data_IF_778652119886
#
_entry.id   IF_778652119886
#
_cell.length_a   1.000
_cell.length_b   1.000
_cell.length_c   1.000
_cell.angle_alpha   90.00
_cell.angle_beta   90.00
_cell.angle_gamma   90.00
#
_symmetry.space_group_name_H-M   'P 1'
#
loop_
_entity.id
_entity.type
_entity.pdbx_description
1 polymer ?
#
# COMPACT_ATOMS: atom_id res chain seq x y z
N UNK A 1 -17.71 -5.61 -0.65
CA UNK A 1 -19.23 -6.23 -0.81
C UNK A 1 -19.61 -4.95 0.18
N UNK A 2 -19.79 -5.11 1.12
CA UNK A 2 -20.52 -5.10 2.54
C UNK A 2 -20.21 -3.21 2.92
N UNK A 3 -19.46 -2.57 1.89
CA UNK A 3 -18.67 -1.66 2.04
C UNK A 3 -19.69 -0.11 2.05
N UNK A 4 -20.89 0.09 1.51
CA UNK A 4 -21.82 1.50 1.49
C UNK A 4 -22.62 1.50 2.89
N UNK A 5 -22.38 0.89 3.42
CA UNK A 5 -23.15 0.39 4.95
C UNK A 5 -22.57 1.28 5.88
N UNK A 6 -20.91 1.09 5.86
CA UNK A 6 -20.44 2.29 6.55
C UNK A 6 -19.81 3.68 6.30
N UNK A 7 -20.44 3.88 5.00
CA UNK A 7 -20.34 5.49 4.90
C UNK A 7 -20.74 6.23 5.64
N UNK A 8 -22.07 6.37 6.11
CA UNK A 8 -22.05 7.20 7.14
C UNK A 8 -21.02 7.43 8.29
N UNK A 9 -20.67 5.53 8.86
CA UNK A 9 -20.22 5.96 10.21
C UNK A 9 -18.61 7.02 9.96
N UNK A 10 -17.94 6.63 8.32
CA UNK A 10 -16.84 7.00 8.06
C UNK A 10 -16.61 8.48 7.96
N UNK A 11 -18.52 9.38 7.59
CA UNK A 11 -18.75 10.20 7.67
C UNK A 11 -18.72 11.06 8.42
N UNK A 12 -19.08 10.56 9.69
CA UNK A 12 -19.25 10.96 11.34
C UNK A 12 -17.58 11.04 11.82
N UNK A 13 -16.34 10.37 11.02
CA UNK A 13 -15.38 10.11 11.53
C UNK A 13 -14.71 11.07 10.82
N UNK A 14 -14.77 11.94 9.62
CA UNK A 14 -14.52 12.40 8.65
C UNK A 14 -14.70 13.92 9.29
N UNK A 15 -16.15 14.05 9.55
CA UNK A 15 -16.40 15.20 10.27
C UNK A 15 -16.47 15.69 11.44
N UNK A 16 -15.62 14.74 12.28
CA UNK A 16 -15.18 15.02 13.32
C UNK A 16 -13.94 15.79 13.40
N UNK A 17 -12.99 14.84 12.90
CA UNK A 17 -11.86 14.96 12.27
C UNK A 17 -11.36 16.77 11.51
N UNK A 18 -12.45 17.32 10.92
CA UNK A 18 -12.31 18.30 10.32
C UNK A 18 -13.03 19.42 11.42
N UNK A 19 -13.76 18.79 12.01
CA UNK A 19 -14.03 19.96 13.45
C UNK A 19 -12.78 20.19 14.40
N UNK A 20 -11.92 19.83 14.65
CA UNK A 20 -10.80 20.09 15.58
C UNK A 20 -9.77 20.47 14.62
N UNK A 21 -10.26 21.03 13.39
CA UNK A 21 -9.22 21.89 12.23
C UNK A 21 -8.29 20.40 12.15
N UNK A 22 -8.08 19.32 11.29
CA UNK A 22 -7.33 18.61 10.47
C UNK A 22 -7.95 18.08 9.47
N UNK A 23 -7.44 17.74 9.06
CA UNK A 23 -7.91 17.46 7.52
C UNK A 23 -7.88 15.68 7.35
N UNK A 24 -9.31 14.98 7.15
CA UNK A 24 -9.04 13.89 6.91
C UNK A 24 -8.79 12.84 6.18
N UNK A 25 -7.99 11.95 6.12
CA UNK A 25 -7.12 10.97 5.69
C UNK A 25 -7.55 9.50 5.72
N UNK A 26 -7.86 8.79 4.25
CA UNK A 26 -8.04 7.38 4.39
C UNK A 26 -7.17 6.80 3.50
N UNK A 27 -6.43 5.91 4.26
CA UNK A 27 -5.75 4.59 3.56
C UNK A 27 -6.79 3.60 2.72
N UNK A 28 -6.56 2.92 2.15
CA UNK A 28 -7.36 1.63 1.07
C UNK A 28 -6.16 0.96 0.70
N UNK A 29 -6.26 -0.57 1.52
CA UNK A 29 -5.24 -1.58 1.14
C UNK A 29 -6.11 -3.16 0.75
N UNK A 30 -4.80 -3.77 0.44
CA UNK A 30 -5.39 -5.28 0.64
C UNK A 30 -4.81 -6.46 1.11
N UNK A 31 -4.38 -6.62 1.49
CA UNK A 31 -3.37 -7.61 2.24
C UNK A 31 -2.46 -8.90 1.70
N UNK A 32 -3.93 -9.28 0.57
CA UNK A 32 -3.05 -10.17 -0.21
C UNK A 32 -3.22 -11.52 0.87
N UNK A 33 -1.95 -12.32 0.73
CA UNK A 33 -1.27 -13.46 1.10
C UNK A 33 -1.08 -13.13 2.44
N UNK A 34 -0.49 -12.08 2.90
CA UNK A 34 -0.71 -11.80 4.43
C UNK A 34 -1.97 -11.26 5.12
N UNK A 35 -3.21 -11.36 4.77
CA UNK A 35 -4.55 -11.78 5.20
C UNK A 35 -4.60 -12.76 6.36
N UNK A 36 -5.77 -12.73 7.25
CA UNK A 36 -5.64 -13.38 8.22
C UNK A 36 -4.65 -13.92 9.36
N UNK A 37 -3.59 -12.79 9.77
CA UNK A 37 -2.86 -12.66 11.17
C UNK A 37 -2.72 -12.38 12.28
N UNK A 38 -2.37 -12.56 12.92
CA UNK A 38 -2.30 -12.24 14.51
C UNK A 38 -1.16 -11.25 14.60
N UNK A 39 -1.88 -10.09 15.13
CA UNK A 39 -1.11 -9.10 15.38
C UNK A 39 -0.03 -8.74 15.59
N UNK A 40 1.26 -7.99 15.10
CA UNK A 40 2.45 -7.96 15.06
C UNK A 40 2.92 -8.23 16.40
N UNK A 41 2.52 -7.36 17.17
CA UNK A 41 2.51 -7.74 18.68
C UNK A 41 2.35 -8.86 19.45
N UNK A 42 1.44 -9.93 18.64
CA UNK A 42 1.35 -11.36 19.03
C UNK A 42 1.80 -12.48 18.28
N UNK A 43 2.96 -12.12 17.98
CA UNK A 43 4.35 -12.53 16.91
C UNK A 43 3.63 -12.47 15.34
N UNK A 44 2.58 -12.08 14.92
CA UNK A 44 2.35 -11.86 13.39
C UNK A 44 2.43 -12.70 12.69
N UNK A 45 1.86 -14.47 12.90
CA UNK A 45 1.87 -15.57 12.92
C UNK A 45 0.26 -15.75 12.25
N UNK A 46 -0.03 -16.75 10.85
CA UNK A 46 -1.17 -16.72 10.67
C UNK A 46 -2.14 -17.42 11.70
N UNK A 47 -3.30 -16.92 11.61
CA UNK A 47 -4.40 -17.28 12.49
C UNK A 47 -5.14 -18.62 12.12
N UNK A 48 -5.03 -19.36 13.17
CA UNK A 48 -6.41 -20.63 13.19
C UNK A 48 -7.35 -20.27 12.70
N UNK A 49 -8.01 -21.14 12.22
CA UNK A 49 -9.64 -21.16 12.54
C UNK A 49 -9.95 -20.38 13.50
N UNK A 50 -11.40 -19.68 13.01
CA UNK A 50 -12.09 -18.83 14.14
C UNK A 50 -13.28 -19.41 13.90
N UNK A 51 -13.97 -20.55 14.70
CA UNK A 51 -15.12 -21.39 14.15
C UNK A 51 -16.19 -20.00 14.38
N UNK A 52 -16.57 -19.16 15.14
CA UNK A 52 -17.25 -17.72 15.48
C UNK A 52 -17.30 -17.18 14.64
N UNK A 53 -16.35 -17.21 13.00
CA UNK A 53 -16.67 -16.44 12.19
C UNK A 53 -17.43 -17.59 10.98
N UNK A 54 -18.43 -17.51 11.01
CA UNK A 54 -19.45 -17.97 10.00
C UNK A 54 -18.75 -18.30 8.29
N UNK A 55 -18.55 -17.29 7.95
CA UNK A 55 -17.91 -17.46 6.26
C UNK A 55 -16.25 -17.26 6.45
N UNK A 56 -15.46 -17.79 7.76
CA UNK A 56 -13.78 -18.06 7.54
C UNK A 56 -13.53 -18.19 6.26
N UNK A 57 -14.00 -19.55 5.85
CA UNK A 57 -13.65 -20.04 4.45
C UNK A 57 -13.27 -19.34 3.01
N UNK A 58 -14.32 -18.01 3.27
CA UNK A 58 -14.84 -17.31 2.08
C UNK A 58 -13.42 -16.59 1.79
N UNK A 59 -12.88 -16.29 3.38
CA UNK A 59 -11.97 -15.09 2.97
C UNK A 59 -10.56 -15.98 2.65
N UNK A 60 -10.88 -16.27 1.34
CA UNK A 60 -9.39 -17.04 0.52
C UNK A 60 -8.08 -15.66 0.67
N UNK A 61 -6.87 -16.63 0.85
CA UNK A 61 -6.07 -15.79 0.66
C UNK A 61 -5.37 -15.85 -0.68
N UNK A 62 -5.14 -14.50 -1.29
CA UNK A 62 -5.07 -14.51 -2.60
C UNK A 62 -3.29 -13.55 -3.16
N UNK A 63 -2.75 -13.98 -4.22
CA UNK A 63 -1.64 -12.87 -4.07
C UNK A 63 -1.49 -13.32 -5.78
N UNK A 64 -0.50 -12.77 -6.11
CA UNK A 64 -0.08 -12.75 -7.56
C UNK A 64 0.56 -14.16 -7.84
N UNK A 65 1.03 -14.89 -7.15
CA UNK A 65 1.48 -16.15 -7.28
C UNK A 65 0.80 -17.08 -6.19
N UNK A 66 0.96 -18.42 -6.45
CA UNK A 66 -0.02 -19.78 -5.39
C UNK A 66 1.13 -19.67 -4.08
N UNK A 67 2.46 -18.98 -4.48
CA UNK A 67 3.71 -19.37 -3.60
C UNK A 67 3.42 -18.51 -2.01
N UNK A 68 3.60 -19.34 -0.69
CA UNK A 68 3.24 -18.55 0.32
C UNK A 68 5.04 -18.33 1.14
N UNK A 69 4.91 -17.71 2.15
CA UNK A 69 6.20 -17.48 2.72
C UNK A 69 6.48 -19.04 3.29
N UNK A 70 7.76 -19.53 3.62
CA UNK A 70 8.19 -20.62 4.51
C UNK A 70 7.16 -20.99 5.65
N UNK A 71 5.87 -21.75 5.50
CA UNK A 71 5.41 -22.03 7.17
C UNK A 71 3.75 -21.38 7.02
N UNK A 72 3.47 -20.66 5.93
CA UNK A 72 2.15 -20.02 5.63
C UNK A 72 1.76 -20.62 5.44
N UNK A 73 0.12 -20.91 5.59
CA UNK A 73 -1.13 -21.08 4.32
C UNK A 73 -0.59 -20.73 2.64
N UNK A 74 -0.56 -21.32 2.01
CA UNK A 74 -0.37 -20.92 0.36
C UNK A 74 -1.47 -20.31 0.14
N UNK A 75 -1.07 -19.18 -0.65
CA UNK A 75 -2.27 -18.47 -0.77
C UNK A 75 -2.69 -18.76 -2.75
N UNK A 76 -3.84 -18.65 -3.05
CA UNK A 76 -4.37 -18.77 -4.20
C UNK A 76 -3.94 -17.74 -5.57
N UNK A 77 -3.49 -18.13 -6.69
CA UNK A 77 -3.23 -16.90 -7.41
C UNK A 77 -4.66 -16.88 -8.05
N UNK A 78 -4.19 -15.16 -7.91
CA UNK A 78 -5.56 -14.86 -9.24
C UNK A 78 -5.20 -14.62 -10.68
N UNK A 79 -6.27 -15.20 -11.21
CA UNK A 79 -6.69 -14.92 -12.71
C UNK A 79 -6.74 -13.67 -13.10
N UNK A 80 -6.41 -13.41 -14.52
CA UNK A 80 -5.99 -11.92 -14.77
C UNK A 80 -7.53 -11.23 -14.79
N UNK A 81 -8.82 -12.13 -14.96
CA UNK A 81 -10.03 -11.07 -14.56
C UNK A 81 -10.47 -10.76 -13.49
N UNK A 82 -10.12 -11.88 -12.27
CA UNK A 82 -10.02 -11.32 -11.35
C UNK A 82 -8.97 -10.44 -10.43
N UNK A 83 -7.86 -9.88 -11.35
CA UNK A 83 -7.18 -8.86 -11.07
C UNK A 83 -7.57 -7.66 -11.95
N UNK A 84 -8.62 -8.18 -12.82
CA UNK A 84 -9.20 -6.70 -13.08
C UNK A 84 -10.53 -6.72 -12.25
N UNK A 85 -10.96 -7.45 -11.95
CA UNK A 85 -12.39 -7.29 -11.07
C UNK A 85 -11.79 -6.20 -9.79
N UNK A 86 -10.48 -6.85 -9.13
CA UNK A 86 -9.75 -6.09 -8.28
C UNK A 86 -9.91 -4.99 -8.30
N UNK A 87 -9.00 -4.32 -9.67
CA UNK A 87 -8.63 -2.98 -10.37
C UNK A 87 -10.36 -2.39 -9.86
N UNK A 88 -11.89 -2.49 -10.39
CA UNK A 88 -12.85 -1.62 -10.45
C UNK A 88 -13.06 -1.95 -8.46
N UNK A 89 -13.12 -2.71 -8.48
CA UNK A 89 -13.15 -2.94 -6.73
C UNK A 89 -12.31 -1.38 -5.72
N UNK A 90 -11.13 -1.20 -6.61
CA UNK A 90 -10.20 -0.07 -5.71
C UNK A 90 -11.38 1.11 -6.36
N UNK A 91 -11.35 1.31 -7.78
CA UNK A 91 -12.41 2.50 -7.84
C UNK A 91 -13.42 2.86 -6.90
N UNK A 92 -14.48 1.62 -6.79
CA UNK A 92 -15.47 1.61 -6.01
C UNK A 92 -15.04 2.03 -4.66
N UNK A 93 -13.95 1.33 -4.06
CA UNK A 93 -13.49 1.74 -2.50
C UNK A 93 -13.33 3.69 -2.47
N UNK A 94 -12.56 4.28 -3.94
CA UNK A 94 -12.40 5.34 -3.91
C UNK A 94 -13.70 6.06 -3.85
N UNK A 95 -14.58 5.83 -4.43
CA UNK A 95 -16.04 6.45 -4.65
C UNK A 95 -16.65 6.41 -3.41
N UNK A 96 -16.09 5.68 -2.47
CA UNK A 96 -16.84 5.52 -1.01
C UNK A 96 -16.23 6.11 -0.19
N UNK A 97 -14.86 6.44 -0.19
CA UNK A 97 -14.04 7.01 0.49
C UNK A 97 -14.51 8.50 0.22
N UNK A 98 -14.44 9.61 -0.81
CA UNK A 98 -15.02 10.50 -1.26
C UNK A 98 -16.94 10.73 -1.03
N UNK A 99 -17.46 10.02 -0.58
CA UNK A 99 -18.74 9.80 -0.10
C UNK A 99 -18.79 10.27 1.03
N UNK A 100 -17.81 9.52 2.11
CA UNK A 100 -17.23 9.68 3.65
C UNK A 100 -16.82 10.67 3.54
N UNK A 101 -16.70 11.92 2.44
CA UNK A 101 -15.78 13.10 2.83
C UNK A 101 -14.42 13.10 3.60
N UNK A 102 -13.68 12.46 2.67
CA UNK A 102 -12.56 12.30 3.12
C UNK A 102 -11.51 13.40 1.93
N UNK A 103 -10.41 14.23 2.72
CA UNK A 103 -9.82 15.15 1.98
C UNK A 103 -8.83 14.55 0.88
N UNK A 104 -8.13 13.17 2.08
CA UNK A 104 -7.03 12.39 1.13
C UNK A 104 -7.41 10.95 1.00
N UNK A 105 -6.92 10.58 0.03
CA UNK A 105 -6.76 8.96 -0.23
C UNK A 105 -5.31 8.66 -0.51
N UNK A 106 -5.47 7.65 0.18
CA UNK A 106 -3.78 6.44 -0.12
C UNK A 106 -3.60 5.42 -0.49
N UNK A 107 -3.49 5.04 -1.21
CA UNK A 107 -3.21 3.42 -2.03
C UNK A 107 -1.86 2.97 -0.86
N UNK A 108 -2.32 1.97 -0.28
CA UNK A 108 -0.93 1.05 0.29
C UNK A 108 -0.48 -0.10 -0.47
N UNK A 109 0.48 0.74 -1.46
CA UNK A 109 1.37 -0.03 -2.17
C UNK A 109 2.54 -1.26 -1.43
N UNK A 110 2.62 -0.92 -0.46
CA UNK A 110 3.79 -1.32 0.62
C UNK A 110 3.85 -2.81 1.46
N UNK A 111 4.93 -2.94 1.92
CA UNK A 111 4.62 -3.97 3.25
C UNK A 111 4.30 -5.49 2.73
N UNK A 112 4.20 -6.12 1.40
CA UNK A 112 4.38 -7.24 0.98
C UNK A 112 2.14 -7.34 0.62
N UNK A 113 1.98 -6.04 0.66
CA UNK A 113 0.44 -6.41 0.70
C UNK A 113 0.16 -6.66 -1.12
N UNK A 114 -1.13 -6.75 -1.44
CA UNK A 114 -1.26 -7.49 -2.60
C UNK A 114 -0.71 -6.42 -3.63
N UNK A 115 -0.65 -5.49 -3.97
CA UNK A 115 -0.28 -4.47 -4.93
C UNK A 115 1.57 -4.69 -4.49
N UNK A 116 2.48 -4.50 -3.82
CA UNK A 116 3.58 -5.01 -3.47
C UNK A 116 4.05 -6.15 -3.93
N UNK A 117 2.74 -7.30 -3.87
CA UNK A 117 3.36 -8.88 -4.08
C UNK A 117 3.41 -9.15 -5.74
N UNK A 118 2.53 -8.30 -6.58
CA UNK A 118 2.59 -7.87 -8.17
C UNK A 118 4.15 -6.94 -8.15
N UNK A 119 4.77 -6.25 -7.69
CA UNK A 119 5.32 -5.20 -8.02
C UNK A 119 6.93 -6.48 -8.12
N UNK A 120 6.87 -7.17 -6.75
CA UNK A 120 8.18 -7.89 -6.30
C UNK A 120 8.44 -9.14 -7.07
N UNK A 121 9.69 -8.90 -7.89
CA UNK A 121 10.07 -9.97 -8.63
C UNK A 121 10.25 -11.52 -7.74
N UNK A 122 10.23 -11.18 -6.50
CA UNK A 122 10.53 -12.19 -5.61
C UNK A 122 9.10 -12.82 -5.36
N UNK A 123 8.20 -12.25 -5.27
CA UNK A 123 6.64 -13.02 -5.25
C UNK A 123 5.99 -13.19 -6.53
N UNK A 124 5.89 -12.10 -7.57
CA UNK A 124 5.55 -12.31 -8.77
C UNK A 124 6.23 -13.18 -9.56
N UNK A 125 5.89 -14.51 -9.40
CA UNK A 125 6.11 -15.30 -11.19
C UNK A 125 5.39 -15.80 -12.31
N UNK A 126 4.48 -14.48 -12.23
CA UNK A 126 3.77 -14.51 -13.59
C UNK A 126 4.05 -14.67 -14.59
N UNK A 127 3.81 -15.09 -15.97
CA UNK A 127 3.87 -15.15 -17.13
C UNK A 127 3.05 -14.49 -18.18
N UNK A 128 2.17 -13.95 -17.42
CA UNK A 128 1.31 -13.05 -17.87
C UNK A 128 1.42 -11.39 -18.36
N UNK A 129 0.65 -10.85 -18.75
CA UNK A 129 0.65 -9.29 -18.86
C UNK A 129 0.79 -8.17 -17.29
N UNK A 130 0.87 -9.51 -16.54
CA UNK A 130 0.96 -9.34 -14.80
C UNK A 130 2.35 -9.14 -14.41
N UNK A 131 2.85 -9.79 -15.00
CA UNK A 131 4.33 -10.56 -14.64
C UNK A 131 5.34 -10.26 -15.60
N UNK A 132 6.63 -11.47 -15.25
CA UNK A 132 8.05 -11.03 -16.22
C UNK A 132 8.73 -10.03 -16.14
N UNK A 133 8.27 -8.98 -17.23
CA UNK A 133 8.64 -7.56 -16.96
C UNK A 133 8.83 -6.83 -16.07
N UNK A 134 9.66 -5.63 -15.80
CA UNK A 134 8.82 -4.46 -14.73
C UNK A 134 7.91 -3.68 -15.53
N UNK A 135 7.69 -3.71 -16.73
CA UNK A 135 7.04 -2.72 -16.95
C UNK A 135 5.20 -3.74 -16.66
N UNK A 136 5.59 -5.14 -16.52
CA UNK A 136 4.19 -6.14 -16.37
C UNK A 136 3.84 -6.36 -15.37
N UNK A 137 5.28 -6.07 -14.22
CA UNK A 137 4.81 -6.27 -12.82
C UNK A 137 4.13 -4.43 -11.99
N UNK A 138 4.53 -3.76 -12.74
CA UNK A 138 4.08 -2.43 -11.86
C UNK A 138 2.10 -1.90 -12.91
N UNK A 139 2.02 -2.64 -13.89
CA UNK A 139 0.83 -2.77 -14.27
C UNK A 139 -0.13 -2.94 -13.64
N UNK A 140 -0.37 -3.60 -12.55
CA UNK A 140 -1.44 -3.89 -11.75
C UNK A 140 -1.69 -2.30 -10.83
N UNK A 141 -0.69 -2.19 -9.87
CA UNK A 141 -0.44 -0.37 -9.36
C UNK A 141 -1.07 0.41 -10.19
N UNK A 142 -0.63 0.60 -11.67
CA UNK A 142 -0.85 1.65 -12.38
C UNK A 142 -2.64 1.98 -12.38
N UNK A 143 -3.05 0.36 -13.00
CA UNK A 143 -4.11 0.47 -13.26
C UNK A 143 -5.23 0.61 -11.94
N UNK A 144 -4.43 0.34 -11.00
CA UNK A 144 -5.61 0.59 -9.44
C UNK A 144 -5.42 2.25 -9.53
N UNK A 145 -4.09 2.79 -9.73
CA UNK A 145 -4.16 4.33 -9.46
C UNK A 145 -5.00 4.61 -10.38
N UNK A 146 -5.39 4.50 -11.90
CA UNK A 146 -6.31 4.93 -12.90
C UNK A 146 -7.40 4.82 -12.07
N UNK A 147 -8.17 3.51 -12.14
CA UNK A 147 -9.56 3.43 -11.76
C UNK A 147 -9.93 4.27 -10.32
N UNK A 148 -8.89 4.32 -9.28
CA UNK A 148 -8.86 5.45 -7.71
C UNK A 148 -9.05 6.74 -8.47
N UNK A 149 -8.48 6.84 -9.26
CA UNK A 149 -8.51 8.18 -9.98
C UNK A 149 -9.28 8.94 -10.25
N UNK A 150 -9.93 7.96 -11.06
CA UNK A 150 -11.85 8.60 -12.06
C UNK A 150 -12.30 8.46 -11.39
N UNK A 151 -12.13 8.42 -10.42
CA UNK A 151 -13.85 8.35 -8.62
C UNK A 151 -13.25 9.42 -7.54
N UNK A 152 -12.04 9.17 -7.70
CA UNK A 152 -11.87 10.84 -6.21
C UNK A 152 -11.24 12.19 -7.12
N UNK A 153 -12.20 12.91 -6.76
CA UNK A 153 -11.73 14.00 -7.65
C UNK A 153 -10.06 14.59 -7.93
N UNK A 154 -10.14 15.46 -8.77
CA UNK A 154 -9.02 16.16 -9.15
C UNK A 154 -8.77 17.15 -8.30
N UNK A 155 -8.89 17.98 -7.21
CA UNK A 155 -9.34 19.27 -6.44
C UNK A 155 -8.71 18.10 -5.11
N UNK A 156 -8.54 16.55 -4.99
CA UNK A 156 -8.53 16.73 -3.44
C UNK A 156 -6.92 15.60 -4.44
N UNK A 157 -5.91 15.52 -3.08
CA UNK A 157 -4.64 14.80 -3.36
C UNK A 157 -4.84 13.27 -3.26
N UNK A 158 -4.03 12.59 -4.38
CA UNK A 158 -3.97 11.30 -3.76
C UNK A 158 -2.74 11.04 -3.57
N UNK A 159 -2.16 9.67 -2.78
CA UNK A 159 -1.41 9.49 -1.95
C UNK A 159 -1.24 7.77 -2.22
N UNK A 160 0.43 7.18 -2.64
CA UNK A 160 0.63 5.87 -2.91
C UNK A 160 1.62 5.95 -2.06
N UNK A 161 1.54 4.59 -0.92
CA UNK A 161 2.39 4.22 -0.06
C UNK A 161 3.38 3.33 -0.78
N UNK A 162 4.87 2.98 -0.58
CA UNK A 162 5.37 2.05 -1.42
C UNK A 162 6.15 1.54 -0.59
N UNK A 163 7.46 0.40 -0.42
CA UNK A 163 8.33 -0.10 0.26
C UNK A 163 9.25 0.44 -0.96
N UNK A 164 10.00 1.19 -0.81
CA UNK A 164 11.12 2.04 -1.91
C UNK A 164 12.10 0.83 -1.84
N UNK A 165 12.21 0.06 -0.59
CA UNK A 165 13.72 -1.40 -0.87
C UNK A 165 12.51 -2.34 0.12
N UNK A 166 12.21 -3.87 -0.69
CA UNK A 166 12.32 -5.09 0.02
C UNK A 166 12.92 -5.99 0.22
N UNK A 167 14.22 -5.82 0.04
CA UNK A 167 15.36 -6.99 0.37
C UNK A 167 15.29 -8.21 -0.79
N UNK A 168 14.28 -8.17 -1.55
CA UNK A 168 13.80 -9.12 -2.32
C UNK A 168 13.77 -8.94 -3.94
N UNK A 169 14.29 -7.63 -4.29
CA UNK A 169 14.63 -7.30 -5.50
C UNK A 169 14.06 -6.15 -6.58
N UNK A 170 13.19 -5.57 -5.38
CA UNK A 170 12.43 -4.56 -5.65
C UNK A 170 12.69 -3.16 -5.18
N UNK A 171 13.39 -2.91 -5.41
CA UNK A 171 14.51 -1.61 -5.23
C UNK A 171 13.73 -0.28 -5.30
N UNK A 172 14.90 1.19 -4.53
CA UNK A 172 14.96 2.28 -5.12
C UNK A 172 14.75 2.73 -6.47
N UNK A 173 15.45 2.13 -7.55
CA UNK A 173 15.28 2.88 -9.11
C UNK A 173 14.49 2.11 -9.40
N UNK A 174 13.88 0.93 -8.99
CA UNK A 174 12.03 0.50 -9.49
C UNK A 174 11.37 1.60 -9.55
N UNK A 175 11.60 1.82 -7.72
CA UNK A 175 10.59 2.66 -7.37
C UNK A 175 10.38 4.34 -8.58
N UNK A 176 11.73 4.98 -8.37
CA UNK A 176 12.05 5.78 -9.30
C UNK A 176 11.26 5.77 -10.47
N UNK A 177 11.36 4.90 -11.56
CA UNK A 177 10.44 4.61 -12.72
C UNK A 177 9.04 4.57 -12.40
N UNK A 178 9.13 3.98 -11.07
CA UNK A 178 7.27 3.56 -10.97
C UNK A 178 6.62 5.06 -10.62
N UNK A 179 7.75 5.64 -10.12
CA UNK A 179 7.23 7.09 -9.39
C UNK A 179 6.68 7.83 -10.77
N UNK A 180 7.46 8.12 -11.81
CA UNK A 180 7.57 8.93 -12.45
C UNK A 180 5.96 8.33 -13.87
N UNK A 181 6.01 7.19 -13.64
CA UNK A 181 4.47 6.71 -14.32
C UNK A 181 3.06 7.07 -13.07
N UNK A 182 3.58 7.06 -12.10
CA UNK A 182 2.58 7.50 -10.82
C UNK A 182 2.02 8.53 -10.96
N UNK A 183 2.82 9.78 -10.87
CA UNK A 183 2.89 10.96 -10.99
C UNK A 183 2.26 11.56 -12.20
N UNK A 184 2.35 10.70 -13.66
CA UNK A 184 1.74 11.23 -15.14
C UNK A 184 0.47 10.60 -14.95
N UNK A 185 -0.12 9.45 -13.61
CA UNK A 185 -1.79 9.12 -13.41
C UNK A 185 -2.19 10.06 -12.36
N UNK A 186 -1.62 11.34 -12.11
CA UNK A 186 -2.29 11.93 -11.13
C UNK A 186 -1.80 11.80 -9.87
N UNK A 187 -0.77 10.77 -9.54
CA UNK A 187 -0.70 10.65 -7.61
C UNK A 187 0.37 11.95 -7.63
N UNK A 188 -0.02 12.97 -6.50
CA UNK A 188 0.34 13.87 -5.86
C UNK A 188 1.48 13.51 -5.10
N UNK A 189 2.06 12.52 -3.81
CA UNK A 189 2.53 12.24 -2.68
C UNK A 189 2.67 10.59 -3.06
N UNK A 190 4.19 10.37 -3.05
CA UNK A 190 4.76 8.81 -2.24
C UNK A 190 5.54 9.22 -0.91
N UNK A 191 4.11 7.98 -0.18
CA UNK A 191 4.87 7.91 1.28
C UNK A 191 5.88 7.06 1.03
N UNK A 192 7.14 7.20 1.29
CA UNK A 192 8.36 6.50 1.25
C UNK A 192 8.24 5.45 2.72
N UNK A 193 8.54 4.20 2.19
CA UNK A 193 8.34 2.97 3.33
C UNK A 193 9.29 2.05 3.19
N UNK A 194 9.74 0.80 3.51
CA UNK A 194 10.39 -0.50 3.04
C UNK A 194 10.09 -1.95 3.51
N UNK A 195 10.65 -2.86 3.14
CA UNK A 195 10.45 -3.78 3.74
C UNK A 195 9.33 -4.75 3.44
N UNK A 196 8.68 -5.58 4.61
CA UNK A 196 7.71 -6.12 4.45
C UNK A 196 7.39 -7.36 3.34
N UNK A 197 8.77 -8.02 2.47
CA UNK A 197 7.96 -9.06 1.10
C UNK A 197 8.83 -10.06 2.36
N UNK A 198 9.88 -10.03 3.01
CA UNK A 198 10.27 -10.96 3.44
C UNK A 198 9.94 -10.65 4.90
N UNK A 199 8.74 -12.14 4.98
CA UNK A 199 8.93 -11.46 7.10
C UNK A 199 8.21 -9.94 7.49
N UNK A 200 8.84 -9.59 8.41
CA UNK A 200 8.23 -8.65 9.23
C UNK A 200 8.90 -7.33 8.72
N UNK A 201 8.44 -6.15 8.87
CA UNK A 201 8.82 -4.61 8.36
C UNK A 201 10.21 -5.02 8.98
N UNK A 202 10.83 -3.78 8.12
CA UNK A 202 12.54 -3.49 8.98
C UNK A 202 12.24 -3.12 10.25
N UNK A 203 11.25 -1.98 11.03
CA UNK A 203 11.45 -1.75 12.19
C UNK A 203 11.45 -3.10 13.27
N UNK A 204 10.50 -4.14 12.62
CA UNK A 204 10.64 -5.57 13.56
C UNK A 204 12.10 -6.37 13.79
N UNK A 205 12.61 -6.24 12.45
CA UNK A 205 14.31 -6.64 12.10
C UNK A 205 15.18 -6.44 13.18
N UNK A 206 15.41 -5.39 14.12
CA UNK A 206 16.52 -4.75 15.07
C UNK A 206 16.52 -3.16 15.08
N UNK A 207 17.67 -2.94 15.55
CA UNK A 207 17.61 -0.98 15.68
C UNK A 207 17.88 -0.90 14.04
N UNK A 208 16.88 0.40 13.85
CA UNK A 208 16.91 1.06 12.81
C UNK A 208 17.74 2.52 13.59
N UNK A 209 18.06 2.91 12.56
CA UNK A 209 18.64 4.41 12.83
C UNK A 209 16.67 5.60 12.69
N UNK A 210 17.38 6.84 13.60
CA UNK A 210 16.79 7.62 13.18
C UNK A 210 16.40 8.32 11.86
N UNK A 211 15.15 8.45 11.28
CA UNK A 211 15.05 8.76 9.69
C UNK A 211 15.18 8.03 9.14
N UNK A 212 15.49 6.86 9.24
CA UNK A 212 16.39 5.85 8.26
C UNK A 212 15.33 5.91 6.98
N UNK A 213 14.36 5.80 6.68
CA UNK A 213 13.96 6.16 5.23
C UNK A 213 13.99 7.26 4.57
N UNK A 214 14.53 8.56 5.24
CA UNK A 214 14.76 9.65 4.73
C UNK A 214 15.39 9.84 3.25
N UNK A 215 16.34 9.26 3.37
CA UNK A 215 17.14 8.69 2.06
C UNK A 215 16.21 8.26 0.89
N UNK A 216 15.36 7.48 0.88
CA UNK A 216 14.63 7.28 -0.33
C UNK A 216 13.36 8.10 -0.21
N UNK A 217 12.92 9.01 0.73
CA UNK A 217 12.03 10.15 0.29
C UNK A 217 12.56 10.98 -0.83
N UNK A 218 13.66 11.35 -0.32
CA UNK A 218 15.26 12.04 -0.99
C UNK A 218 15.42 11.74 -2.62
N UNK A 219 15.35 10.47 -2.61
CA UNK A 219 15.64 9.90 -3.74
C UNK A 219 14.51 10.42 -4.74
N UNK A 220 13.73 9.51 -4.44
CA UNK A 220 12.46 9.44 -5.56
C UNK A 220 11.94 11.54 -5.71
N UNK A 221 11.84 12.11 -4.54
CA UNK A 221 12.14 13.41 -4.49
C UNK A 221 12.78 13.68 -5.71
N UNK A 222 13.97 13.69 -5.64
CA UNK A 222 15.29 14.89 -6.13
C UNK A 222 15.05 13.76 -7.96
N UNK A 223 14.21 12.47 -8.12
CA UNK A 223 14.97 11.86 -9.51
C UNK A 223 13.49 11.48 -10.21
N UNK A 224 12.65 11.37 -9.53
CA UNK A 224 11.06 11.18 -10.03
C UNK A 224 10.13 12.50 -9.76
N UNK A 225 11.07 13.68 -8.92
CA UNK A 225 10.50 14.91 -9.54
C UNK A 225 8.99 15.07 -8.81
N UNK A 226 8.64 14.16 -8.15
CA UNK A 226 7.27 14.18 -7.35
C UNK A 226 7.30 14.61 -6.03
N UNK A 227 6.76 15.12 -5.19
CA UNK A 227 6.39 14.80 -3.36
C UNK A 227 6.72 13.84 -2.71
N UNK A 228 7.14 13.40 -1.96
CA UNK A 228 7.31 12.54 -1.19
C UNK A 228 6.99 13.07 0.71
N UNK A 229 6.70 11.80 1.31
CA UNK A 229 6.64 12.15 2.68
C UNK A 229 7.52 10.74 3.39
N UNK A 230 8.45 10.93 4.20
CA UNK A 230 9.18 9.80 4.71
C UNK A 230 8.58 9.85 5.90
N UNK A 231 8.62 8.40 6.51
CA UNK A 231 8.40 7.76 7.92
C UNK A 231 9.08 6.93 8.46
N UNK A 232 9.06 6.94 9.58
CA UNK A 232 9.52 5.72 10.58
C UNK A 232 10.97 6.66 11.28
N UNK A 233 10.91 6.44 12.79
CA UNK A 233 11.36 6.74 13.80
C UNK A 233 12.02 8.50 13.29
N UNK A 234 10.91 9.62 13.06
CA UNK A 234 11.23 10.92 13.37
C UNK A 234 10.62 11.16 14.01
N UNK A 235 11.27 11.13 15.36
CA UNK A 235 10.10 11.30 16.65
C UNK A 235 10.48 12.61 17.19
N UNK A 236 11.38 14.03 16.98
CA UNK A 236 11.11 15.06 17.09
C UNK A 236 11.15 15.97 15.84
N UNK A 237 10.50 17.21 16.04
CA UNK A 237 10.93 18.50 15.17
C UNK A 237 12.04 18.89 14.80
N UNK A 238 12.56 19.25 16.45
CA UNK A 238 14.19 19.33 16.09
C UNK A 238 15.01 18.14 15.95
N UNK A 239 14.81 17.16 15.45
CA UNK A 239 15.81 15.91 14.94
C UNK A 239 15.24 16.66 13.17
N UNK A 240 14.45 16.90 13.09
CA UNK A 240 14.20 17.52 11.48
C UNK A 240 14.45 19.18 11.02
N UNK A 241 14.40 19.48 12.19
CA UNK A 241 14.88 21.31 11.55
C UNK A 241 16.57 21.37 11.89
N UNK A 242 17.07 20.07 12.34
CA UNK A 242 18.71 20.19 12.13
C UNK A 242 19.18 20.24 10.51
N UNK A 243 18.17 20.03 9.58
CA UNK A 243 18.12 19.79 8.49
C UNK A 243 18.03 21.47 8.28
N UNK A 244 17.24 22.02 8.48
CA UNK A 244 17.09 23.68 8.07
C UNK A 244 18.17 24.64 8.29
N UNK A 245 19.33 24.14 9.27
CA UNK A 245 20.15 25.03 9.52
C UNK A 245 21.32 24.71 8.81
N UNK A 246 21.75 24.26 8.11
CA UNK A 246 22.78 24.15 6.68
C UNK A 246 22.57 24.53 5.29
#
# INVERSE_FOLDING_TARGET
>A
MYKRQFIPYFKKLSDFIRMYGSCPGIQLGHSGRKARRYRPWEGGKPLDPLPEIEDWDSWELVSSTGEGDPGDPPPRSLSVDEVQDIVQKWGDAAERANKADFDVLEIHAAHGYLIHQFLSPHVNRRNDRYGGSEENRMRFALEIVEAVRSQWPDGKPLFVRVSVEDDAGWGPDENVRLSVLLKQKGVDVIDCSSGGIRGAPVVSAGPVGYGYQVPYADKLKTEAKINTMAVGLICLLYTSDAADES
#
